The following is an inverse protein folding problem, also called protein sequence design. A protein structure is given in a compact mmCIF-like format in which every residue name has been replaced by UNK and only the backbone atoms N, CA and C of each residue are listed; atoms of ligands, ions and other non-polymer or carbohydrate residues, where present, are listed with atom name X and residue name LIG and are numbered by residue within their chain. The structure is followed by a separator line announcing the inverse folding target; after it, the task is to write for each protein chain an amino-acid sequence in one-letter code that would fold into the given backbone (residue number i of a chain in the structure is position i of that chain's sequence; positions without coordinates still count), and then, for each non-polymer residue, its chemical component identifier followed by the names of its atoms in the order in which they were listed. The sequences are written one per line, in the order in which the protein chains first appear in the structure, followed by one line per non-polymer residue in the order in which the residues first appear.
data_IF_790988984152
#
_entry.id   IF_790988984152
#
_cell.length_a   1.000
_cell.length_b   1.000
_cell.length_c   1.000
_cell.angle_alpha   90.00
_cell.angle_beta   90.00
_cell.angle_gamma   90.00
#
_symmetry.space_group_name_H-M   'P 1'
#
loop_
_entity.id
_entity.type
_entity.pdbx_description
1 polymer ?
#
# COMPACT_ATOMS: atom_id res chain seq x y z
N UNK A 1 -11.45 16.51 -12.08
CA UNK A 1 -11.72 15.37 -10.94
C UNK A 1 -10.54 15.65 -10.36
N UNK A 2 -10.36 15.24 -8.78
CA UNK A 2 -9.19 15.60 -8.18
C UNK A 2 -9.10 13.84 -7.74
N UNK A 3 -8.65 12.86 -8.41
CA UNK A 3 -9.01 11.41 -7.84
C UNK A 3 -7.25 10.79 -7.52
N UNK A 4 -6.18 11.21 -8.37
CA UNK A 4 -4.97 10.69 -7.85
C UNK A 4 -4.20 10.84 -6.95
N UNK A 5 -4.60 10.21 -6.32
CA UNK A 5 -4.19 9.74 -4.68
C UNK A 5 -3.42 8.33 -4.31
N UNK A 6 -2.49 8.78 -3.67
CA UNK A 6 -1.84 7.43 -3.35
C UNK A 6 -1.80 7.03 -1.64
N UNK A 7 -2.04 5.99 -1.13
CA UNK A 7 -2.16 5.83 0.29
C UNK A 7 -0.40 4.80 0.37
N UNK A 8 0.46 5.46 1.87
CA UNK A 8 0.95 5.04 1.95
C UNK A 8 0.95 4.35 3.60
N UNK A 9 1.29 2.76 3.76
CA UNK A 9 1.47 2.47 5.01
C UNK A 9 2.71 1.66 4.99
N UNK A 10 3.68 1.77 6.41
CA UNK A 10 4.91 1.51 6.70
C UNK A 10 5.17 0.92 7.82
N UNK A 11 5.73 0.19 8.25
CA UNK A 11 5.80 0.18 9.63
C UNK A 11 6.05 1.63 11.08
N UNK A 12 5.53 1.61 12.14
CA UNK A 12 5.55 2.69 12.95
C UNK A 12 7.48 3.07 13.39
N UNK A 13 8.00 1.94 13.47
CA UNK A 13 9.43 1.95 13.73
C UNK A 13 9.83 1.31 12.32
N UNK A 14 11.35 2.46 11.61
CA UNK A 14 11.88 2.12 10.87
C UNK A 14 13.60 1.94 11.34
N UNK A 15 14.82 1.04 11.44
CA UNK A 15 15.59 0.91 11.71
C UNK A 15 16.20 1.98 10.78
N UNK A 16 16.69 2.93 11.39
CA UNK A 16 17.81 3.60 10.37
C UNK A 16 18.70 3.38 9.29
N UNK A 17 18.27 3.90 7.64
CA UNK A 17 19.02 3.20 6.99
C UNK A 17 18.87 1.81 6.20
N UNK A 18 17.67 1.13 6.63
CA UNK A 18 17.19 -0.04 6.01
C UNK A 18 16.10 0.62 4.96
N UNK A 19 16.45 -0.25 3.31
CA UNK A 19 15.89 0.14 2.45
C UNK A 19 14.71 -1.36 2.50
N UNK A 20 12.92 -0.75 2.58
CA UNK A 20 12.37 -1.41 2.73
C UNK A 20 11.73 -1.94 1.52
N UNK A 21 11.31 -3.07 1.11
CA UNK A 21 10.68 -3.88 -0.49
C UNK A 21 9.14 -3.52 -0.24
N UNK A 22 8.73 -2.82 -1.53
CA UNK A 22 7.71 -2.22 -1.30
C UNK A 22 6.75 -2.96 -2.67
N UNK A 23 5.40 -3.21 -2.32
CA UNK A 23 4.23 -3.71 -2.81
C UNK A 23 3.62 -2.72 -3.15
N UNK A 24 3.28 -2.37 -4.35
CA UNK A 24 2.06 -1.51 -5.13
C UNK A 24 0.75 -2.37 -5.41
N UNK A 25 -0.84 -1.74 -5.06
CA UNK A 25 -1.50 -2.52 -5.15
C UNK A 25 -1.89 -1.92 -5.88
N UNK A 26 -2.56 -2.70 -6.98
CA UNK A 26 -3.37 -1.82 -8.06
C UNK A 26 -5.26 -2.35 -8.12
N UNK A 27 -6.31 -1.51 -7.72
CA UNK A 27 -7.00 -2.17 -7.90
C UNK A 27 -7.50 -3.12 -9.51
N UNK A 28 -8.80 -3.61 -9.39
CA UNK A 28 -9.14 -4.32 -10.25
C UNK A 28 -10.73 -4.15 -10.17
N UNK A 29 -11.19 -3.97 -11.41
CA UNK A 29 -12.85 -3.44 -11.64
C UNK A 29 -13.08 -3.50 -12.84
N UNK A 30 -12.29 -4.10 -13.70
CA UNK A 30 -12.87 -4.27 -15.72
C UNK A 30 -12.92 -2.66 -15.88
N UNK A 31 -11.90 -1.88 -15.45
CA UNK A 31 -11.81 -0.67 -16.09
C UNK A 31 -13.20 0.37 -16.13
N UNK A 32 -14.27 -0.09 -15.27
CA UNK A 32 -15.48 0.81 -15.12
C UNK A 32 -15.68 1.71 -13.64
N UNK A 33 -15.05 1.17 -12.81
CA UNK A 33 -15.39 1.72 -11.66
C UNK A 33 -14.37 0.93 -10.09
N UNK A 34 -13.62 2.47 -9.62
CA UNK A 34 -12.94 1.66 -8.31
C UNK A 34 -12.17 2.86 -7.96
N UNK A 35 -11.62 2.26 -6.65
CA UNK A 35 -10.99 2.98 -5.48
C UNK A 35 -9.62 2.58 -4.62
N UNK A 36 -8.85 3.09 -4.23
CA UNK A 36 -7.65 2.25 -3.53
C UNK A 36 -8.22 2.41 -2.00
N UNK A 37 -9.66 2.84 -1.70
CA UNK A 37 -9.91 3.55 -0.03
C UNK A 37 -10.16 1.82 0.17
N UNK A 38 -11.12 1.29 -0.26
CA UNK A 38 -11.05 -0.18 0.78
C UNK A 38 -9.99 -1.26 0.97
N UNK A 39 -8.45 -0.69 0.17
CA UNK A 39 -7.25 -1.74 0.21
C UNK A 39 -6.52 -1.03 1.52
N UNK A 40 -7.19 -1.38 2.83
CA UNK A 40 -6.57 -1.14 3.76
C UNK A 40 -4.95 -1.95 3.76
N UNK A 41 -3.89 -0.84 4.00
CA UNK A 41 -2.33 -2.21 4.22
C UNK A 41 -2.36 -2.31 5.41
N UNK A 42 -3.02 -1.69 6.42
CA UNK A 42 -2.68 -1.98 8.11
C UNK A 42 -1.86 -3.64 8.52
N UNK A 43 -2.94 -4.67 7.98
CA UNK A 43 -2.97 -6.35 8.28
C UNK A 43 -1.30 -6.57 7.61
N UNK A 44 -1.47 -6.38 6.30
CA UNK A 44 -0.17 -7.06 5.49
C UNK A 44 1.19 -6.20 6.40
N UNK A 45 1.25 -5.13 6.37
CA UNK A 45 2.18 -4.79 6.99
C UNK A 45 2.72 -5.12 8.53
N UNK A 46 1.08 -4.93 8.97
CA UNK A 46 1.63 -5.91 10.69
C UNK A 46 2.03 -7.23 10.37
N UNK A 47 1.68 -8.13 9.66
CA UNK A 47 2.17 -9.23 8.99
C UNK A 47 3.73 -9.32 9.09
N UNK A 48 3.99 -8.61 7.98
CA UNK A 48 5.07 -8.58 7.05
C UNK A 48 6.27 -8.43 8.62
N UNK A 49 6.03 -7.61 9.45
CA UNK A 49 6.77 -7.30 11.16
C UNK A 49 6.89 -8.85 11.71
N UNK A 50 5.56 -9.21 11.95
CA UNK A 50 5.63 -10.44 12.59
C UNK A 50 6.43 -11.86 11.92
N UNK A 51 6.92 -11.48 10.60
CA UNK A 51 8.10 -12.55 9.74
C UNK A 51 9.10 -12.22 9.82
N UNK A 52 9.70 -10.85 10.16
CA UNK A 52 10.64 -10.74 9.90
C UNK A 52 11.15 -9.64 8.95
N UNK A 53 10.63 -10.06 7.68
CA UNK A 53 10.48 -9.34 6.93
C UNK A 53 9.00 -8.13 6.63
N UNK A 54 9.75 -6.90 7.14
CA UNK A 54 9.06 -5.50 7.14
C UNK A 54 9.12 -4.81 5.32
N UNK A 55 7.68 -4.67 4.74
CA UNK A 55 7.33 -3.99 3.92
C UNK A 55 7.02 -2.98 3.37
N UNK A 56 6.59 -2.10 3.09
CA UNK A 56 5.61 -1.13 2.65
C UNK A 56 4.57 -1.08 1.69
N UNK A 57 3.70 -1.00 1.93
CA UNK A 57 2.81 -1.20 1.48
C UNK A 57 2.05 0.03 0.70
N UNK A 58 1.59 0.03 -0.99
CA UNK A 58 1.36 1.25 -1.42
C UNK A 58 -0.12 0.82 -2.26
N UNK A 59 -1.34 1.85 -2.40
CA UNK A 59 -2.20 1.85 -3.07
C UNK A 59 -2.51 2.75 -3.76
N UNK A 60 -2.73 3.08 -5.38
CA UNK A 60 -2.81 4.35 -5.60
C UNK A 60 -4.25 4.13 -6.94
N UNK A 61 -4.85 5.51 -6.82
CA UNK A 61 -6.16 5.96 -7.66
C UNK A 61 -5.41 5.95 -9.30
N UNK A 62 -5.52 5.51 -10.09
CA UNK A 62 -5.90 5.82 -11.54
C UNK A 62 -7.21 5.82 -12.30
N UNK A 63 -7.11 7.07 -13.06
CA UNK A 63 -8.13 7.15 -14.22
C UNK A 63 -9.03 6.02 -14.42
N UNK A 64 -10.05 5.71 -15.04
CA UNK A 64 -10.95 4.69 -15.53
C UNK A 64 -11.45 5.29 -16.96
#
# INVERSE_FOLDING_TARGET
EDCLAINVFRPAERPANVLLPVVVWIYGSGFQSGSPQPYNGTAIVRRSIELGTPIIFMSMSHRL
#
